data_IF_578594967124
#
_entry.id   IF_578594967124
#
_cell.length_a   1.000
_cell.length_b   1.000
_cell.length_c   1.000
_cell.angle_alpha   90.00
_cell.angle_beta   90.00
_cell.angle_gamma   90.00
#
_symmetry.space_group_name_H-M   'P 1'
#
loop_
_entity.id
_entity.type
_entity.pdbx_description
1 polymer ?
#
# COMPACT_ATOMS: atom_id res chain seq x y z
N UNK A 1 2.07 11.52 14.10
CA UNK A 1 1.54 12.89 13.62
C UNK A 1 0.74 12.45 12.79
N UNK A 2 -0.20 13.13 12.32
CA UNK A 2 -1.39 12.60 11.58
C UNK A 2 -1.13 13.16 10.47
N UNK A 3 -1.40 12.08 8.91
CA UNK A 3 -1.42 12.78 7.49
C UNK A 3 -2.72 13.14 7.10
N UNK A 4 -2.78 14.07 6.08
CA UNK A 4 -3.95 14.20 5.64
C UNK A 4 -3.89 14.04 4.10
N UNK A 5 -4.76 13.33 3.92
CA UNK A 5 -4.71 12.39 2.39
C UNK A 5 -5.40 13.88 1.62
N UNK A 6 -4.58 14.87 0.83
CA UNK A 6 -5.05 15.74 0.54
C UNK A 6 -5.73 15.69 -0.74
N UNK A 7 -4.87 15.03 -2.01
CA UNK A 7 -5.04 14.96 -3.42
C UNK A 7 -4.33 13.51 -4.02
N UNK A 8 -4.15 12.74 -2.93
CA UNK A 8 -3.27 11.11 -3.52
C UNK A 8 -4.19 10.21 -4.20
N UNK A 9 -3.46 10.02 -5.16
CA UNK A 9 -4.25 8.94 -6.44
C UNK A 9 -3.86 8.00 -6.00
N UNK A 10 -4.71 7.00 -6.06
CA UNK A 10 -4.63 5.82 -5.70
C UNK A 10 -4.17 5.07 -7.09
N UNK A 11 -2.90 4.41 -7.53
CA UNK A 11 -2.70 4.06 -8.95
C UNK A 11 -2.53 2.18 -8.74
N UNK A 12 -2.67 1.49 -7.48
CA UNK A 12 -2.76 0.02 -7.34
C UNK A 12 -3.32 0.11 -5.87
N UNK A 13 -4.17 -1.34 -5.90
CA UNK A 13 -4.82 -1.50 -5.03
C UNK A 13 -5.71 -2.99 -4.76
N UNK A 14 -5.32 -3.60 -3.34
CA UNK A 14 -5.56 -5.02 -3.20
C UNK A 14 -6.15 -5.00 -1.70
N UNK A 15 -7.05 -5.51 -1.65
CA UNK A 15 -8.18 -5.91 -0.31
C UNK A 15 -8.78 -7.42 -0.18
N UNK A 16 -8.76 -7.51 0.94
CA UNK A 16 -9.67 -8.79 1.20
C UNK A 16 -10.41 -8.69 2.51
N UNK A 17 -11.72 -9.32 3.33
CA UNK A 17 -12.17 -9.14 3.94
C UNK A 17 -11.98 -11.15 4.81
N UNK A 18 -11.60 -10.92 5.62
CA UNK A 18 -11.18 -12.02 6.09
C UNK A 18 -12.09 -12.62 7.27
N UNK A 19 -13.02 -13.94 7.34
CA UNK A 19 -13.91 -14.00 8.17
C UNK A 19 -13.47 -14.67 9.40
N UNK A 20 -14.70 -14.12 10.41
CA UNK A 20 -13.94 -14.14 11.91
C UNK A 20 -12.90 -14.10 12.74
N UNK A 21 -12.30 -13.15 11.94
CA UNK A 21 -11.05 -12.45 12.03
C UNK A 21 -10.57 -11.37 13.07
N UNK A 22 -11.87 -10.61 13.48
CA UNK A 22 -12.45 -9.56 14.36
C UNK A 22 -10.87 -9.76 15.46
N UNK A 23 -10.18 -8.85 15.88
CA UNK A 23 -9.41 -8.83 16.93
C UNK A 23 -7.70 -9.10 16.45
N UNK A 24 -7.43 -9.43 15.05
CA UNK A 24 -6.15 -9.88 14.58
C UNK A 24 -5.55 -8.50 14.01
N UNK A 25 -5.84 -7.45 13.99
CA UNK A 25 -5.67 -6.52 13.44
C UNK A 25 -4.13 -5.64 13.77
N UNK A 26 -3.80 -5.84 14.72
CA UNK A 26 -2.14 -5.38 15.41
C UNK A 26 -1.21 -6.92 15.11
N UNK A 27 -1.88 -7.83 15.20
CA UNK A 27 -0.92 -9.25 15.19
C UNK A 27 -0.82 -9.73 13.46
N UNK A 28 -1.67 -8.96 12.69
CA UNK A 28 -1.38 -8.88 11.34
C UNK A 28 -0.40 -7.85 10.98
N UNK A 29 -0.78 -6.60 11.21
CA UNK A 29 0.52 -6.09 10.92
C UNK A 29 1.83 -6.03 11.18
N UNK A 30 1.95 -6.34 13.15
CA UNK A 30 2.91 -6.91 13.22
C UNK A 30 3.80 -7.97 12.73
N UNK A 31 3.36 -8.91 11.80
CA UNK A 31 3.41 -10.20 10.99
C UNK A 31 3.86 -9.81 9.26
N UNK A 32 3.74 -8.17 8.98
CA UNK A 32 4.00 -7.84 8.01
C UNK A 32 5.10 -7.27 7.58
N UNK A 33 4.92 -6.33 9.12
CA UNK A 33 6.34 -5.67 9.65
C UNK A 33 7.83 -6.20 9.90
N UNK A 34 7.78 -7.38 10.13
CA UNK A 34 8.28 -8.74 10.34
C UNK A 34 8.92 -9.43 9.34
N UNK A 35 7.99 -9.79 8.42
CA UNK A 35 8.34 -10.02 6.59
C UNK A 35 8.94 -8.83 6.10
N UNK A 36 8.42 -7.71 5.90
CA UNK A 36 9.13 -6.08 5.41
C UNK A 36 10.49 -6.11 6.03
N UNK A 37 11.10 -6.10 7.51
CA UNK A 37 12.13 -6.62 8.00
C UNK A 37 13.36 -7.57 7.33
N UNK A 38 12.27 -8.91 7.23
CA UNK A 38 13.06 -9.96 6.67
C UNK A 38 13.58 -9.73 5.09
N UNK A 39 12.54 -9.06 4.90
CA UNK A 39 13.23 -8.96 3.01
C UNK A 39 14.63 -8.51 2.69
N UNK A 40 15.01 -7.37 3.20
CA UNK A 40 16.43 -7.16 3.47
C UNK A 40 16.52 -6.39 2.02
N UNK A 41 15.22 -5.26 1.48
CA UNK A 41 15.36 -4.65 0.67
C UNK A 41 16.29 -3.56 0.03
N UNK A 42 17.27 -3.14 -0.20
CA UNK A 42 17.64 -2.46 -1.09
C UNK A 42 17.06 -0.98 -0.98
N UNK A 43 18.38 -0.26 -0.32
CA UNK A 43 17.63 1.40 -0.55
C UNK A 43 17.36 1.89 0.72
N UNK A 44 16.77 2.80 1.29
CA UNK A 44 16.59 3.26 2.45
C UNK A 44 14.91 3.12 3.00
N UNK A 45 14.34 1.73 2.78
CA UNK A 45 13.20 1.53 3.35
C UNK A 45 12.64 1.62 5.05
N UNK A 46 11.47 2.64 5.09
CA UNK A 46 11.10 3.03 6.49
C UNK A 46 9.68 2.23 6.06
N UNK A 47 9.16 2.10 7.78
CA UNK A 47 7.68 2.23 7.66
C UNK A 47 7.37 2.62 9.23
N UNK A 48 5.63 3.41 9.19
CA UNK A 48 5.22 3.42 10.33
C UNK A 48 4.24 3.48 10.06
N UNK A 49 3.38 3.30 11.74
CA UNK A 49 1.68 3.20 11.97
C UNK A 49 1.36 4.84 12.30
N UNK A 50 0.84 5.74 11.23
CA UNK A 50 0.38 6.39 11.30
C UNK A 50 -1.57 6.91 11.05
N UNK A 51 -1.69 7.73 11.40
CA UNK A 51 -3.46 8.34 11.77
C UNK A 51 -3.31 8.99 10.37
N UNK A 52 -4.45 8.41 9.42
CA UNK A 52 -4.55 9.01 8.44
C UNK A 52 -5.92 9.70 8.05
N UNK A 53 -6.19 10.99 7.85
CA UNK A 53 -7.60 11.71 8.19
C UNK A 53 -7.89 11.99 7.01
N UNK A 54 -9.31 11.46 6.28
CA UNK A 54 -9.71 12.14 4.84
C UNK A 54 -9.81 13.59 4.60
N UNK A 55 -9.30 14.47 3.68
CA UNK A 55 -9.81 15.74 3.28
C UNK A 55 -11.25 15.26 2.69
N UNK A 56 -11.70 16.51 3.25
CA UNK A 56 -13.42 16.55 2.79
C UNK A 56 -13.95 17.01 3.76
N UNK A 57 -15.50 17.80 2.96
CA UNK A 57 -16.39 18.32 4.43
C UNK A 57 -17.68 17.50 4.84
N UNK A 58 -17.19 16.10 3.98
CA UNK A 58 -18.73 15.23 4.35
C UNK A 58 -18.41 13.86 4.91
N UNK A 59 -17.03 13.67 5.55
CA UNK A 59 -16.68 12.68 6.17
C UNK A 59 -15.21 12.77 7.12
N UNK A 60 -15.40 13.28 8.47
CA UNK A 60 -13.55 13.16 9.40
C UNK A 60 -13.59 12.03 9.25
N UNK A 61 -13.11 10.96 8.51
CA UNK A 61 -12.94 9.52 8.73
C UNK A 61 -11.17 9.64 9.04
N UNK A 62 -10.88 8.85 10.16
CA UNK A 62 -9.39 8.58 10.53
C UNK A 62 -9.11 7.06 10.65
N UNK A 63 -8.27 6.73 9.94
CA UNK A 63 -8.12 5.49 9.93
C UNK A 63 -6.79 4.90 9.82
N UNK A 64 -5.77 3.91 11.02
CA UNK A 64 -4.41 3.95 10.89
C UNK A 64 -3.73 3.21 10.03
N UNK A 65 -3.08 3.28 9.71
CA UNK A 65 -2.54 2.72 8.20
C UNK A 65 -1.01 2.71 8.64
N UNK A 66 -0.57 1.30 8.74
CA UNK A 66 1.43 0.61 8.47
C UNK A 66 1.24 1.57 7.03
N UNK A 67 2.48 3.03 6.83
CA UNK A 67 2.60 3.49 5.74
C UNK A 67 4.34 2.77 5.37
N UNK A 68 4.36 2.23 4.13
CA UNK A 68 5.86 2.00 3.78
C UNK A 68 6.19 2.92 3.04
N UNK A 69 7.53 3.26 2.88
CA UNK A 69 8.31 3.89 2.38
C UNK A 69 9.76 3.82 1.88
N UNK A 70 10.24 4.02 0.15
CA UNK A 70 11.20 3.75 -0.09
C UNK A 70 11.96 5.14 -0.72
N UNK A 71 13.15 5.56 -0.16
CA UNK A 71 13.41 6.51 -0.24
C UNK A 71 13.90 7.14 -1.62
N UNK A 72 14.08 6.06 -2.56
CA UNK A 72 14.26 6.17 -4.11
C UNK A 72 13.01 6.92 -4.44
N UNK A 73 11.89 6.93 -4.10
CA UNK A 73 10.35 6.60 -4.48
C UNK A 73 9.80 7.74 -3.55
N UNK A 74 10.00 8.74 -3.13
CA UNK A 74 9.39 9.12 -1.84
C UNK A 74 8.19 9.64 -2.34
N UNK A 75 7.83 9.82 -3.45
CA UNK A 75 6.27 10.53 -4.13
C UNK A 75 5.64 9.51 -3.73
N UNK A 76 5.77 8.03 -3.49
CA UNK A 76 5.00 6.61 -3.80
C UNK A 76 4.70 6.72 -2.20
N UNK A 77 3.72 5.78 -2.27
CA UNK A 77 3.47 5.74 -0.25
C UNK A 77 2.99 4.30 -0.86
N UNK A 78 3.09 3.14 -0.10
CA UNK A 78 2.33 2.22 0.76
C UNK A 78 1.78 2.53 1.36
N UNK A 79 0.44 2.11 1.47
CA UNK A 79 -0.88 2.25 2.69
C UNK A 79 -1.28 0.83 2.97
N UNK A 80 -1.09 0.31 4.11
CA UNK A 80 -1.03 -1.10 4.19
C UNK A 80 -2.60 -0.90 5.35
N UNK A 81 -3.19 -1.03 5.44
CA UNK A 81 -4.32 -1.27 6.99
C UNK A 81 -4.83 -2.89 7.13
N UNK A 82 -5.17 -2.89 8.30
CA UNK A 82 -6.23 -4.31 8.68
C UNK A 82 -6.88 -3.66 9.64
N UNK A 83 -8.12 -3.53 9.79
CA UNK A 83 -9.59 -3.47 10.65
C UNK A 83 -10.60 -4.14 10.81
N UNK A 84 -10.85 -4.05 11.93
CA UNK A 84 -12.40 -5.16 12.39
C UNK A 84 -13.07 -4.35 11.45
N UNK A 85 -14.10 -5.07 11.52
CA UNK A 85 -15.33 -4.69 10.64
C UNK A 85 -16.40 -6.13 10.99
N UNK A 86 -17.15 -5.17 12.09
CA UNK A 86 -17.97 -6.41 12.68
C UNK A 86 -16.91 -7.55 13.26
N UNK A 87 -17.46 -8.46 12.82
CA UNK A 87 -16.68 -9.95 13.00
C UNK A 87 -15.61 -10.62 12.24
N UNK A 88 -15.47 -9.58 11.33
CA UNK A 88 -14.72 -10.05 10.17
C UNK A 88 -13.26 -9.00 10.11
N UNK A 89 -12.07 -9.35 9.37
CA UNK A 89 -10.69 -8.27 9.87
C UNK A 89 -10.60 -8.15 8.23
N UNK A 90 -11.33 -6.49 7.58
CA UNK A 90 -10.65 -5.81 6.55
C UNK A 90 -9.24 -5.22 6.45
N UNK A 91 -8.19 -6.59 5.19
CA UNK A 91 -6.73 -5.89 5.16
C UNK A 91 -6.90 -5.26 3.66
N UNK A 92 -6.26 -4.27 3.53
CA UNK A 92 -5.81 -3.70 2.17
C UNK A 92 -4.59 -2.92 1.96
N UNK A 93 -3.90 -2.78 0.76
CA UNK A 93 -2.99 -2.57 0.54
C UNK A 93 -3.48 -1.40 -0.59
N UNK A 94 -3.06 -0.25 -0.42
CA UNK A 94 -2.78 0.79 -2.12
C UNK A 94 -1.32 1.06 -1.75
N UNK A 95 -1.07 1.34 -3.22
CA UNK A 95 -0.04 2.04 -3.79
C UNK A 95 -0.46 3.58 -4.08
N UNK A 96 -0.48 4.83 -3.85
CA UNK A 96 -0.50 6.13 -3.98
C UNK A 96 0.46 6.36 -5.00
N UNK A 97 -0.24 7.47 -5.38
CA UNK A 97 1.42 8.97 -5.84
C UNK A 97 0.37 10.20 -4.86
N UNK A 98 1.55 11.44 -4.25
CA UNK A 98 1.60 12.35 -3.97
C UNK A 98 1.59 13.84 -5.33
N UNK A 99 0.54 14.28 -5.47
CA UNK A 99 0.06 15.29 -6.87
C UNK A 99 1.55 16.65 -7.51
N UNK A 100 1.71 16.40 -5.96
CA UNK A 100 2.52 18.11 -5.58
C UNK A 100 3.93 17.94 -6.32
N UNK A 101 4.76 16.76 -6.99
CA UNK A 101 5.78 16.70 -7.78
C UNK A 101 5.62 16.18 -9.02
N UNK A 102 4.60 15.25 -9.23
CA UNK A 102 3.83 15.19 -10.96
C UNK A 102 3.89 16.29 -11.56
N UNK A 103 3.54 17.62 -11.09
CA UNK A 103 2.95 18.64 -11.49
C UNK A 103 4.50 19.61 -11.76
N UNK A 104 5.82 19.27 -10.58
CA UNK A 104 6.90 20.01 -10.82
C UNK A 104 7.62 19.21 -12.06
N UNK A 105 7.51 17.56 -12.18
CA UNK A 105 8.26 17.01 -13.60
C UNK A 105 7.54 17.19 -14.44
N UNK A 106 6.48 17.80 -14.67
CA UNK A 106 5.12 18.35 -16.37
C UNK A 106 5.78 19.63 -16.36
N UNK A 107 6.08 19.98 -15.39
CA UNK A 107 6.68 21.90 -15.01
C UNK A 107 8.00 21.94 -15.70
N UNK A 108 8.92 21.02 -15.29
CA UNK A 108 10.44 21.06 -16.08
C UNK A 108 10.73 20.47 -17.13
N UNK A 109 9.53 19.72 -17.92
CA UNK A 109 9.17 19.31 -18.87
C UNK A 109 7.98 19.93 -19.79
N UNK A 110 8.40 20.95 -19.86
CA UNK A 110 7.42 21.90 -21.05
C UNK A 110 7.53 21.61 -22.37
N UNK A 111 7.36 20.48 -22.76
CA UNK A 111 6.64 20.23 -24.05
C UNK A 111 5.37 19.55 -24.01
N UNK A 112 4.59 19.70 -24.32
CA UNK A 112 3.49 18.99 -23.64
C UNK A 112 2.90 17.76 -23.45
N UNK A 113 2.20 17.19 -22.89
CA UNK A 113 1.45 16.23 -23.26
C UNK A 113 0.80 15.75 -21.90
N UNK A 114 -0.70 15.40 -22.39
CA UNK A 114 -2.26 14.85 -21.35
C UNK A 114 -1.65 13.68 -20.73
N UNK A 115 -0.18 13.45 -20.55
CA UNK A 115 0.47 12.69 -19.95
C UNK A 115 0.80 12.23 -18.70
N UNK A 116 0.40 12.82 -17.50
CA UNK A 116 0.98 13.46 -16.24
C UNK A 116 0.68 12.13 -14.92
N UNK A 117 0.10 10.91 -15.33
CA UNK A 117 -0.38 9.92 -14.60
C UNK A 117 0.45 8.85 -15.55
N UNK A 118 1.40 8.66 -16.48
CA UNK A 118 1.99 7.95 -17.05
C UNK A 118 3.37 7.16 -16.29
N UNK A 119 3.50 5.87 -16.20
CA UNK A 119 4.54 5.70 -15.23
C UNK A 119 6.15 6.07 -15.39
N UNK A 120 6.68 5.98 -14.74
CA UNK A 120 8.31 6.55 -14.59
C UNK A 120 8.85 6.09 -15.86
N UNK A 121 9.07 6.59 -16.89
CA UNK A 121 9.38 6.13 -18.15
C UNK A 121 10.80 6.13 -18.50
N UNK A 122 11.51 5.90 -17.65
CA UNK A 122 12.82 4.71 -17.21
C UNK A 122 12.73 3.06 -16.70
N UNK A 123 13.14 2.74 -17.77
CA UNK A 123 12.89 1.01 -17.43
C UNK A 123 13.35 0.46 -16.41
N UNK A 124 14.26 0.97 -15.95
CA UNK A 124 15.57 0.73 -14.40
C UNK A 124 14.44 1.22 -13.11
N UNK A 125 13.75 2.20 -13.44
CA UNK A 125 13.26 3.27 -12.32
C UNK A 125 12.04 1.98 -12.45
N UNK A 126 11.36 1.91 -13.29
CA UNK A 126 9.79 0.97 -13.29
C UNK A 126 9.94 -0.12 -12.73
N UNK A 127 11.59 -0.50 -13.01
CA UNK A 127 11.80 -2.47 -12.77
C UNK A 127 12.12 -1.94 -11.03
N UNK A 128 12.80 -0.99 -10.03
CA UNK A 128 12.76 -0.92 -9.39
C UNK A 128 11.40 -0.92 -8.32
N UNK A 129 10.94 0.14 -8.81
CA UNK A 129 9.16 0.70 -8.47
C UNK A 129 8.65 -0.79 -7.97
N UNK A 130 8.33 -1.88 -8.99
CA UNK A 130 7.78 -2.71 -9.39
C UNK A 130 8.22 -4.11 -8.38
N UNK A 131 9.45 -4.16 -8.51
CA UNK A 131 9.83 -4.58 -7.60
C UNK A 131 9.64 -4.62 -6.09
N UNK A 132 10.10 -3.48 -5.17
CA UNK A 132 9.65 -2.81 -4.03
C UNK A 132 8.12 -2.80 -4.11
N UNK A 133 6.58 -2.59 -4.98
CA UNK A 133 5.76 -2.69 -4.84
C UNK A 133 5.25 -4.16 -4.60
N UNK A 134 6.23 -5.27 -5.18
CA UNK A 134 6.01 -6.22 -5.17
C UNK A 134 6.22 -7.09 -4.01
N UNK A 135 7.68 -6.84 -3.30
CA UNK A 135 8.09 -7.49 -2.16
C UNK A 135 7.33 -6.59 -1.08
N UNK A 136 6.64 -5.44 -1.14
CA UNK A 136 5.70 -5.30 -0.11
C UNK A 136 4.40 -5.91 -0.14
N UNK A 137 3.48 -6.30 -1.05
CA UNK A 137 2.87 -7.18 -1.80
C UNK A 137 2.59 -8.38 -1.10
N UNK A 138 3.94 -9.22 -0.94
CA UNK A 138 4.51 -10.51 -0.40
C UNK A 138 4.22 -10.13 0.93
N UNK A 139 4.86 -9.32 1.48
CA UNK A 139 4.92 -9.54 2.82
C UNK A 139 3.22 -9.51 2.89
N UNK A 140 2.12 -8.42 3.01
CA UNK A 140 0.53 -8.57 2.78
C UNK A 140 -0.01 -9.79 3.09
N UNK A 141 0.43 -10.37 1.38
CA UNK A 141 -0.23 -11.77 1.24
C UNK A 141 0.22 -13.12 2.36
N UNK A 142 1.73 -12.96 2.46
CA UNK A 142 1.61 -14.25 3.16
C UNK A 142 1.15 -13.90 4.87
N UNK A 143 1.69 -12.87 5.61
CA UNK A 143 0.75 -12.35 6.60
C UNK A 143 -0.70 -12.69 6.55
N UNK A 144 -1.07 -12.74 5.42
CA UNK A 144 -2.35 -12.98 5.52
C UNK A 144 -3.05 -14.04 5.25
N UNK A 145 -1.85 -14.90 4.27
CA UNK A 145 -2.57 -16.38 4.42
C UNK A 145 -1.97 -16.91 5.73
N UNK A 146 -1.23 -17.05 6.48
CA UNK A 146 -0.57 -17.13 7.79
C UNK A 146 -1.58 -17.07 8.86
N UNK A 147 -2.46 -16.00 8.66
CA UNK A 147 -3.73 -15.57 10.03
C UNK A 147 -4.93 -16.99 9.09
N UNK A 148 -4.86 -17.06 7.88
CA UNK A 148 -6.20 -18.04 7.65
C UNK A 148 -6.06 -18.83 7.90
N UNK A 149 -4.91 -19.86 7.59
CA UNK A 149 -4.13 -21.03 8.13
C UNK A 149 -4.37 -21.06 9.82
N UNK A 150 -3.92 -20.15 10.48
CA UNK A 150 -4.20 -20.06 11.90
C UNK A 150 -5.47 -19.94 12.54
N UNK A 151 -6.88 -19.00 11.63
CA UNK A 151 -8.10 -19.44 11.80
C UNK A 151 -9.00 -20.99 11.27
N UNK A 152 -8.07 -21.23 10.67
CA UNK A 152 -8.47 -22.79 9.94
C UNK A 152 -9.71 -22.38 8.68
N UNK A 153 -8.99 -21.57 7.66
CA UNK A 153 -9.87 -20.99 6.87
C UNK A 153 -8.98 -21.58 5.78
N UNK A 154 -10.03 -21.40 5.07
CA UNK A 154 -9.49 -22.12 3.13
C UNK A 154 -8.20 -20.79 1.96
N UNK A 155 -7.23 -21.49 2.69
CA UNK A 155 -6.49 -20.01 1.90
C UNK A 155 -6.51 -20.20 0.46
N UNK A 156 -6.92 -20.87 -0.03
CA UNK A 156 -6.80 -21.39 -1.61
C UNK A 156 -8.12 -19.80 -2.13
N UNK A 157 -9.09 -19.41 -1.35
CA UNK A 157 -10.04 -18.16 -1.23
C UNK A 157 -8.74 -16.77 -1.41
N UNK A 158 -7.73 -17.32 -1.23
CA UNK A 158 -6.68 -15.62 -0.90
C UNK A 158 -6.73 -15.49 -2.22
N UNK A 159 -7.50 -13.48 -2.72
CA UNK A 159 -6.74 -12.74 -3.54
C UNK A 159 -5.75 -12.82 -4.05
N UNK A 160 -4.42 -13.52 -4.42
CA UNK A 160 -3.28 -13.12 -4.93
C UNK A 160 -2.79 -11.91 -5.87
N UNK A 161 -3.76 -11.78 -6.84
CA UNK A 161 -3.23 -10.52 -7.48
C UNK A 161 -3.81 -9.00 -7.15
N UNK A 162 -3.52 -8.06 -7.73
CA UNK A 162 -3.76 -6.55 -7.00
C UNK A 162 -4.19 -6.16 -8.53
N UNK A 163 -4.66 -4.99 -8.59
CA UNK A 163 -5.47 -4.08 -9.32
C UNK A 163 -4.82 -2.88 -9.38
N UNK A 164 -5.34 -2.83 -10.42
CA UNK A 164 -4.75 -1.04 -11.31
C UNK A 164 -3.33 -0.78 -11.64
N UNK A 165 -2.72 0.20 -11.39
CA UNK A 165 -1.24 0.51 -12.42
C UNK A 165 -0.24 -0.41 -11.29
N UNK A 166 1.20 -1.48 -12.20
CA UNK A 166 1.27 -2.47 -11.81
C UNK A 166 1.02 -3.50 -11.12
N UNK A 167 -0.17 -4.43 -11.93
CA UNK A 167 -1.05 -5.16 -11.58
C UNK A 167 0.50 -6.66 -11.36
N UNK A 168 -0.19 -7.16 -10.26
CA UNK A 168 0.86 -8.21 -9.44
C UNK A 168 -0.29 -9.16 -9.85
N UNK A 169 0.54 -10.98 -10.15
CA UNK A 169 -0.40 -11.88 -10.57
C UNK A 169 -0.07 -12.88 -9.05
#
# INVERSE_FOLDING_TARGET
>A
MAITLKEESILNEWSMLLDKAAGNSQPLLESIQKKLQAAQMPGECNWKIEEVKSSGWFAKVRREFLIVNLEEFKDYHMYIAARDYGVHLDCCRFLTVEPGFLKKFAAERLTGFSDALSAPKNILVHQDLRAWVTVVHHAVIDSTEELMTKLGQDTSLLRRGSKGFLEIW
#
